data_IF_922506115650
#
_entry.id   IF_922506115650
#
_cell.length_a   1.000
_cell.length_b   1.000
_cell.length_c   1.000
_cell.angle_alpha   90.00
_cell.angle_beta   90.00
_cell.angle_gamma   90.00
#
_symmetry.space_group_name_H-M   'P 1'
#
loop_
_entity.id
_entity.type
_entity.pdbx_description
1 polymer ?
#
# COMPACT_ATOMS: atom_id res chain seq x y z
N UNK A 1 -15.05 10.85 -8.62
CA UNK A 1 -13.16 11.28 -8.56
C UNK A 1 -12.82 10.94 -7.44
N UNK A 2 -12.55 9.85 -7.16
CA UNK A 2 -12.03 9.53 -5.80
C UNK A 2 -10.40 9.09 -5.98
N UNK A 3 -9.65 10.35 -5.91
CA UNK A 3 -8.01 10.76 -5.76
C UNK A 3 -7.61 10.04 -4.57
N UNK A 4 -6.91 8.69 -4.56
CA UNK A 4 -6.55 8.78 -3.56
C UNK A 4 -5.69 9.61 -2.85
N UNK A 5 -5.58 10.33 -1.98
CA UNK A 5 -4.43 10.97 -1.13
C UNK A 5 -3.89 10.13 -0.70
N UNK A 6 -2.94 9.16 -0.40
CA UNK A 6 -2.13 8.89 0.32
C UNK A 6 -1.87 9.73 1.42
N UNK A 7 -2.17 10.20 2.20
CA UNK A 7 -1.76 10.84 3.41
C UNK A 7 -1.31 9.76 4.27
N UNK A 8 -0.14 9.30 4.11
CA UNK A 8 0.77 8.72 5.02
C UNK A 8 1.12 9.69 6.10
N UNK A 9 0.10 8.89 7.25
CA UNK A 9 0.80 10.00 8.43
C UNK A 9 2.63 9.58 9.08
N UNK A 10 2.87 11.17 9.61
CA UNK A 10 4.53 10.90 9.28
C UNK A 10 5.03 9.83 10.57
N UNK A 11 4.69 9.33 11.45
CA UNK A 11 4.83 8.76 12.92
C UNK A 11 4.82 7.49 12.70
N UNK A 12 4.23 6.43 11.69
CA UNK A 12 4.04 4.69 11.45
C UNK A 12 4.43 4.20 10.66
N UNK A 13 5.15 5.05 9.47
CA UNK A 13 5.60 4.25 8.56
C UNK A 13 7.36 4.75 8.27
N UNK A 14 8.26 3.71 8.60
CA UNK A 14 9.31 3.81 8.07
C UNK A 14 9.93 3.83 7.22
N UNK A 15 10.25 4.66 6.69
CA UNK A 15 10.69 4.35 4.98
C UNK A 15 12.28 4.26 4.80
N UNK A 16 12.88 3.72 3.77
CA UNK A 16 13.94 4.19 2.95
C UNK A 16 13.78 5.38 1.93
N UNK A 17 14.91 6.45 2.25
CA UNK A 17 14.45 7.28 1.13
C UNK A 17 15.78 7.28 0.56
N UNK A 18 15.75 7.20 -0.44
CA UNK A 18 17.09 7.20 -1.57
C UNK A 18 17.23 8.44 -2.46
N UNK A 19 17.66 9.60 -2.15
CA UNK A 19 17.85 10.95 -3.25
C UNK A 19 18.98 10.68 -4.36
N UNK A 20 18.70 10.89 -5.57
CA UNK A 20 19.40 10.74 -6.17
C UNK A 20 19.69 12.44 -6.50
N UNK A 21 21.18 12.80 -6.65
CA UNK A 21 21.63 14.20 -6.85
C UNK A 21 22.34 13.84 -8.35
N UNK A 22 22.38 14.95 -8.94
CA UNK A 22 23.07 15.04 -10.68
C UNK A 22 24.41 15.52 -9.68
N UNK A 23 25.88 15.50 -10.72
CA UNK A 23 26.60 15.36 -9.91
C UNK A 23 27.06 16.86 -10.32
N UNK A 24 27.87 17.37 -9.60
CA UNK A 24 27.90 18.81 -9.41
C UNK A 24 29.09 19.17 -10.58
N UNK A 25 29.48 18.55 -11.71
CA UNK A 25 30.54 18.86 -12.58
C UNK A 25 30.17 18.56 -13.63
N UNK A 26 28.89 19.67 -14.11
CA UNK A 26 28.01 19.91 -15.35
C UNK A 26 27.52 21.03 -14.98
N UNK A 27 27.79 21.93 -14.69
CA UNK A 27 27.35 23.30 -14.61
C UNK A 27 26.18 23.60 -13.83
N UNK A 28 25.85 22.97 -12.66
CA UNK A 28 24.61 23.09 -11.60
C UNK A 28 23.36 23.19 -11.96
N UNK A 29 22.84 22.12 -12.69
CA UNK A 29 21.66 22.45 -13.33
C UNK A 29 20.89 21.34 -12.42
N UNK A 30 19.13 21.99 -12.87
CA UNK A 30 18.65 20.56 -11.85
C UNK A 30 18.69 19.64 -13.12
N UNK A 31 18.28 18.08 -12.39
CA UNK A 31 18.20 17.18 -13.19
C UNK A 31 16.67 17.05 -14.13
N UNK A 32 16.97 16.79 -16.03
CA UNK A 32 15.81 16.61 -16.37
C UNK A 32 14.25 15.99 -15.94
N UNK A 33 13.19 16.52 -15.36
CA UNK A 33 12.18 16.00 -15.08
C UNK A 33 11.62 15.21 -16.23
N UNK A 34 11.42 13.48 -15.39
CA UNK A 34 10.62 12.73 -16.73
C UNK A 34 9.56 12.57 -16.64
N UNK A 35 8.33 12.50 -17.25
CA UNK A 35 7.11 11.80 -17.33
C UNK A 35 7.18 10.70 -16.72
N UNK A 36 6.04 10.39 -16.12
CA UNK A 36 5.47 8.95 -16.08
C UNK A 36 6.01 7.81 -17.05
N UNK A 37 5.92 8.34 -18.33
CA UNK A 37 5.88 7.09 -19.02
C UNK A 37 7.46 6.52 -18.90
N UNK A 38 8.37 7.65 -18.83
CA UNK A 38 9.74 7.91 -18.67
C UNK A 38 10.28 7.21 -17.78
N UNK A 39 9.60 7.24 -16.51
CA UNK A 39 9.89 6.36 -15.14
C UNK A 39 9.94 5.35 -15.34
N UNK A 40 8.61 5.23 -15.78
CA UNK A 40 7.92 3.37 -15.66
C UNK A 40 8.87 2.86 -16.56
N UNK A 41 9.77 3.66 -18.04
CA UNK A 41 10.53 2.41 -18.77
C UNK A 41 11.89 2.50 -18.02
N UNK A 42 11.93 3.09 -16.90
CA UNK A 42 13.48 2.28 -16.37
C UNK A 42 14.03 0.99 -16.15
N UNK A 43 12.58 0.45 -15.31
CA UNK A 43 12.94 -1.30 -15.10
C UNK A 43 12.04 -1.21 -16.19
N UNK A 44 11.87 -2.83 -16.99
CA UNK A 44 10.98 -3.58 -17.36
C UNK A 44 9.48 -4.05 -16.99
N UNK A 45 8.72 -3.93 -17.57
CA UNK A 45 7.33 -4.20 -16.86
C UNK A 45 6.68 -3.91 -15.66
N UNK A 46 7.01 -2.57 -15.32
CA UNK A 46 6.85 -1.09 -14.39
C UNK A 46 5.18 -1.08 -14.64
N UNK A 47 4.60 -0.98 -13.83
CA UNK A 47 3.10 -0.26 -14.11
C UNK A 47 2.69 0.48 -12.42
N UNK A 48 1.68 1.31 -12.91
CA UNK A 48 1.71 2.55 -12.11
C UNK A 48 0.34 2.30 -11.21
N UNK A 49 0.41 2.95 -9.68
CA UNK A 49 -0.83 2.65 -9.00
C UNK A 49 -1.24 3.03 -8.36
N UNK A 50 -1.13 4.47 -9.00
CA UNK A 50 -1.92 6.22 -8.57
C UNK A 50 -3.47 6.21 -8.99
N UNK A 51 -3.58 5.71 -10.02
CA UNK A 51 -4.79 5.40 -10.62
C UNK A 51 -5.41 4.44 -10.68
N UNK A 52 -6.71 4.07 -11.36
CA UNK A 52 -7.06 2.88 -11.78
C UNK A 52 -7.74 2.85 -13.36
N UNK A 53 -6.48 2.61 -13.82
CA UNK A 53 -6.75 2.16 -15.09
C UNK A 53 -7.78 1.70 -15.94
N UNK A 54 -8.49 0.89 -15.71
CA UNK A 54 -9.85 0.43 -15.86
C UNK A 54 -10.92 0.94 -15.97
N UNK A 55 -10.97 2.84 -14.96
CA UNK A 55 -11.59 3.56 -14.65
C UNK A 55 -12.35 4.11 -16.36
N UNK A 56 -13.40 4.35 -16.56
CA UNK A 56 -13.84 4.58 -18.09
C UNK A 56 -13.42 6.11 -18.26
N UNK A 57 -13.32 7.29 -17.12
CA UNK A 57 -12.76 8.85 -17.08
C UNK A 57 -11.25 8.73 -16.82
N UNK A 58 -10.37 7.72 -16.69
CA UNK A 58 -8.94 7.64 -16.76
C UNK A 58 -8.37 8.13 -18.43
N UNK A 59 -7.51 9.43 -17.98
CA UNK A 59 -6.79 10.10 -19.36
C UNK A 59 -5.21 9.35 -19.72
N UNK A 60 -5.33 8.33 -19.64
CA UNK A 60 -4.23 7.42 -20.07
C UNK A 60 -3.08 8.53 -20.77
N UNK A 61 -3.35 8.85 -21.61
CA UNK A 61 -2.51 10.17 -22.62
C UNK A 61 -2.12 10.87 -21.93
N UNK A 62 -3.20 11.90 -20.74
CA UNK A 62 -2.67 13.12 -20.12
C UNK A 62 -1.68 12.27 -19.00
N UNK A 63 -2.34 11.47 -18.05
CA UNK A 63 -1.56 10.61 -17.13
C UNK A 63 -0.16 10.29 -17.27
N UNK A 64 -0.04 9.71 -18.33
CA UNK A 64 1.48 9.09 -18.80
C UNK A 64 2.19 10.12 -19.40
N UNK A 65 1.90 11.18 -19.70
CA UNK A 65 2.62 12.68 -20.29
C UNK A 65 3.23 13.37 -19.09
N UNK A 66 2.13 13.22 -17.59
CA UNK A 66 2.77 14.04 -17.23
C UNK A 66 3.57 13.98 -16.47
N UNK A 67 4.52 14.95 -15.93
CA UNK A 67 6.07 15.32 -15.46
C UNK A 67 5.93 14.87 -13.96
N UNK A 68 6.70 14.57 -13.75
CA UNK A 68 6.86 13.75 -11.92
C UNK A 68 6.91 14.96 -11.40
N UNK A 69 7.21 16.47 -12.00
CA UNK A 69 7.50 17.69 -11.16
C UNK A 69 5.78 17.94 -10.51
N UNK A 70 5.17 17.87 -11.37
CA UNK A 70 3.76 17.42 -11.31
C UNK A 70 2.52 17.31 -10.51
N UNK A 71 3.07 15.51 -9.88
CA UNK A 71 2.56 14.54 -9.03
C UNK A 71 3.67 14.95 -7.91
N UNK A 72 2.84 14.23 -6.79
CA UNK A 72 2.95 14.03 -5.34
C UNK A 72 4.40 13.40 -5.59
N UNK A 73 3.64 11.84 -5.81
CA UNK A 73 4.97 11.09 -6.20
C UNK A 73 4.17 9.98 -7.31
N UNK A 74 4.80 8.89 -7.73
CA UNK A 74 4.78 8.04 -8.53
C UNK A 74 4.57 7.26 -7.56
N UNK A 75 3.53 6.33 -7.15
CA UNK A 75 3.65 4.72 -6.91
C UNK A 75 3.68 3.72 -8.37
N UNK A 76 4.90 3.04 -8.33
CA UNK A 76 5.40 2.14 -9.15
C UNK A 76 5.59 0.67 -8.57
N UNK A 77 4.86 -0.35 -9.33
CA UNK A 77 5.51 -1.85 -9.10
C UNK A 77 5.16 -2.70 -10.31
N UNK A 78 5.88 -4.07 -9.92
CA UNK A 78 5.42 -5.08 -11.05
C UNK A 78 4.02 -5.78 -10.74
N UNK A 79 2.79 -5.79 -11.48
CA UNK A 79 2.29 -6.74 -11.78
C UNK A 79 2.33 -8.16 -11.26
N UNK A 80 1.64 -8.68 -10.30
CA UNK A 80 1.69 -10.00 -9.88
C UNK A 80 3.15 -10.40 -8.94
N UNK A 81 3.72 -9.37 -8.97
CA UNK A 81 4.95 -9.30 -7.91
C UNK A 81 5.44 -8.79 -6.61
N UNK A 82 4.71 -7.07 -7.35
CA UNK A 82 5.07 -6.36 -5.98
C UNK A 82 3.82 -6.42 -4.73
N UNK A 83 4.13 -6.30 -3.59
CA UNK A 83 3.54 -6.27 -2.48
C UNK A 83 3.37 -4.80 -2.09
N UNK A 84 4.35 -3.85 -2.16
CA UNK A 84 4.15 -2.63 -1.25
C UNK A 84 4.46 -1.38 -2.70
N UNK A 85 5.47 -2.48 -3.87
CA UNK A 85 6.09 -0.91 -4.89
C UNK A 85 6.84 0.07 -3.74
N UNK A 86 7.19 1.07 -4.99
CA UNK A 86 7.86 2.13 -4.66
C UNK A 86 7.69 3.33 -4.99
N UNK A 87 7.69 4.52 -4.33
CA UNK A 87 7.29 5.93 -4.56
C UNK A 87 8.28 6.68 -5.27
N UNK A 88 8.20 7.20 -6.46
CA UNK A 88 9.33 8.42 -7.34
C UNK A 88 8.71 9.68 -6.94
N UNK A 89 9.30 10.45 -6.24
CA UNK A 89 8.79 11.55 -6.20
C UNK A 89 9.52 12.58 -7.34
N UNK A 90 9.64 13.42 -7.26
CA UNK A 90 10.64 14.87 -7.74
C UNK A 90 10.78 16.40 -6.94
N UNK A 91 11.94 16.52 -6.48
CA UNK A 91 11.60 17.49 -5.03
C UNK A 91 12.37 18.26 -5.38
N UNK A 92 12.90 19.77 -5.41
CA UNK A 92 13.83 20.35 -5.41
C UNK A 92 15.22 20.06 -6.07
N UNK A 93 14.63 19.80 -7.50
CA UNK A 93 15.55 19.21 -8.96
C UNK A 93 16.07 17.42 -8.39
N UNK A 94 15.60 17.16 -7.55
CA UNK A 94 15.99 15.83 -7.73
C UNK A 94 15.26 15.26 -7.48
N UNK A 95 15.40 14.00 -7.43
CA UNK A 95 14.52 12.56 -7.42
C UNK A 95 14.49 11.88 -6.01
N UNK A 96 13.68 11.20 -5.53
CA UNK A 96 13.58 10.81 -4.32
C UNK A 96 13.13 9.45 -4.57
N UNK A 97 13.45 8.16 -4.35
CA UNK A 97 12.84 6.67 -4.22
C UNK A 97 12.43 6.18 -3.00
N UNK A 98 10.95 6.14 -2.67
CA UNK A 98 10.88 5.65 -1.21
C UNK A 98 10.22 3.88 -1.37
N UNK A 99 11.12 3.52 -0.34
CA UNK A 99 10.51 2.36 0.19
C UNK A 99 10.12 1.82 0.96
N UNK A 100 9.02 1.37 1.59
CA UNK A 100 8.12 1.22 2.61
C UNK A 100 9.09 -0.27 3.40
N UNK A 101 9.15 0.24 4.96
CA UNK A 101 9.79 -0.60 5.39
C UNK A 101 8.50 -1.54 6.39
N UNK A 102 8.44 -2.61 6.71
CA UNK A 102 9.31 -3.50 5.57
C UNK A 102 8.64 -3.57 4.11
N UNK A 103 9.41 -4.03 2.76
CA UNK A 103 8.94 -3.77 1.65
C UNK A 103 9.32 -5.41 1.51
N UNK A 104 8.50 -6.06 0.50
CA UNK A 104 8.92 -7.78 -0.25
C UNK A 104 10.07 -7.56 -0.63
N UNK A 105 11.06 -8.59 -0.95
CA UNK A 105 11.79 -8.95 -1.63
C UNK A 105 12.11 -8.56 -3.54
N UNK A 106 10.41 -9.38 -3.67
CA UNK A 106 10.89 -8.30 -4.83
C UNK A 106 10.05 -6.73 -4.95
N UNK A 107 9.78 -6.04 -4.04
CA UNK A 107 9.51 -4.58 -4.59
C UNK A 107 11.13 -4.05 -3.87
N UNK A 108 12.19 -4.70 -3.22
CA UNK A 108 13.50 -4.35 -3.21
C UNK A 108 14.44 -4.61 -4.24
N UNK A 109 14.14 -5.66 -5.02
CA UNK A 109 15.32 -5.56 -5.73
C UNK A 109 14.87 -5.20 -7.26
N UNK A 110 13.22 -4.86 -7.50
CA UNK A 110 12.59 -3.30 -8.31
C UNK A 110 13.28 -2.44 -8.09
N UNK A 111 13.91 -2.20 -6.28
CA UNK A 111 13.77 -0.89 -6.36
C UNK A 111 15.31 -0.82 -6.21
N UNK A 112 16.09 -1.60 -6.21
CA UNK A 112 17.40 -1.23 -6.62
C UNK A 112 18.40 -1.12 -8.13
N UNK A 113 17.54 -1.77 -8.79
CA UNK A 113 17.21 -1.56 -10.36
C UNK A 113 16.72 -0.53 -10.95
N UNK A 114 15.54 0.05 -9.89
CA UNK A 114 15.38 1.12 -10.77
C UNK A 114 16.42 2.48 -10.17
N UNK A 115 16.59 2.27 -9.17
CA UNK A 115 17.67 3.32 -8.45
C UNK A 115 18.78 3.15 -9.50
N UNK A 116 20.00 2.05 -9.55
CA UNK A 116 21.21 1.91 -10.79
C UNK A 116 20.49 2.45 -11.96
N UNK A 117 19.16 2.03 -12.46
CA UNK A 117 19.00 2.62 -13.86
C UNK A 117 18.67 4.27 -13.94
N UNK A 118 17.74 4.43 -12.95
CA UNK A 118 17.82 6.33 -12.27
C UNK A 118 19.26 7.28 -12.82
N UNK A 119 20.48 6.21 -11.43
CA UNK A 119 21.73 6.98 -11.72
C UNK A 119 22.72 6.92 -12.86
N UNK A 120 22.00 6.20 -14.03
CA UNK A 120 22.56 5.96 -15.03
C UNK A 120 22.11 6.72 -16.06
N UNK A 121 20.97 6.88 -16.06
CA UNK A 121 20.16 8.08 -16.90
C UNK A 121 20.99 9.23 -16.83
N UNK A 122 20.63 9.99 -15.05
CA UNK A 122 20.80 10.86 -14.56
C UNK A 122 22.52 11.44 -14.50
N UNK A 123 23.44 10.44 -14.82
CA UNK A 123 24.65 10.65 -14.52
C UNK A 123 24.82 10.81 -12.85
N UNK A 124 24.50 10.23 -11.74
CA UNK A 124 24.24 10.98 -10.67
C UNK A 124 24.60 9.76 -9.58
N UNK A 125 24.68 10.39 -8.34
CA UNK A 125 25.04 9.49 -7.19
C UNK A 125 23.67 9.25 -6.91
N UNK A 126 23.59 8.15 -5.87
CA UNK A 126 22.57 7.50 -5.14
C UNK A 126 23.00 8.26 -3.25
N UNK A 127 22.24 8.75 -2.58
CA UNK A 127 22.18 9.31 -1.06
C UNK A 127 21.42 8.33 -0.63
N UNK A 128 21.54 7.57 0.45
CA UNK A 128 20.54 7.30 1.67
C UNK A 128 20.11 8.15 2.38
N UNK A 129 18.97 8.10 2.85
CA UNK A 129 18.35 8.80 4.43
C UNK A 129 19.81 9.29 5.61
N UNK A 130 20.25 8.01 5.63
CA UNK A 130 21.49 7.74 6.77
C UNK A 130 22.66 8.49 5.80
N UNK A 131 22.63 8.87 4.92
CA UNK A 131 23.83 9.80 4.31
C UNK A 131 24.58 8.89 2.99
N UNK A 132 24.47 7.36 3.32
CA UNK A 132 25.56 6.89 2.61
C UNK A 132 25.48 7.03 1.11
N UNK A 133 26.50 7.06 0.47
CA UNK A 133 26.58 6.85 -0.85
C UNK A 133 26.75 6.00 -1.77
N UNK A 134 25.87 5.82 -2.85
CA UNK A 134 25.74 4.57 -3.99
C UNK A 134 26.13 4.90 -5.32
N UNK A 135 26.89 4.24 -6.27
CA UNK A 135 26.82 4.57 -7.40
C UNK A 135 25.88 3.21 -8.16
N UNK A 136 25.30 3.42 -9.34
CA UNK A 136 24.87 2.70 -9.68
C UNK A 136 25.53 1.20 -9.97
N UNK A 137 27.53 1.10 -9.68
CA UNK A 137 27.93 0.11 -9.58
C UNK A 137 27.89 -0.41 -8.29
N UNK A 138 27.20 -0.23 -7.32
CA UNK A 138 27.47 -0.53 -5.78
C UNK A 138 25.91 -0.74 -5.06
N UNK A 139 24.53 -0.29 -5.87
CA UNK A 139 23.34 0.44 -4.87
C UNK A 139 23.04 -1.14 -4.73
N UNK A 140 23.09 -2.40 -5.58
CA UNK A 140 22.78 -3.73 -5.91
C UNK A 140 23.33 -4.45 -4.76
N UNK A 141 24.19 -3.76 -3.48
CA UNK A 141 25.02 -4.60 -2.94
C UNK A 141 24.47 -3.95 -1.29
N UNK A 142 23.43 -3.19 -1.40
CA UNK A 142 22.19 -2.49 0.09
C UNK A 142 21.89 -3.73 0.32
N UNK A 143 21.76 -4.16 1.87
CA UNK A 143 21.57 -5.12 2.23
C UNK A 143 20.06 -4.69 2.80
N UNK A 144 19.28 -4.89 2.20
CA UNK A 144 17.54 -4.68 1.94
C UNK A 144 17.41 -6.29 3.10
N UNK A 145 17.98 -7.26 3.22
CA UNK A 145 17.19 -8.39 3.99
C UNK A 145 17.50 -8.20 5.71
N UNK A 146 18.17 -6.91 5.91
CA UNK A 146 18.50 -6.34 7.36
C UNK A 146 17.12 -4.97 7.05
N UNK A 147 16.90 -5.03 6.61
CA UNK A 147 15.82 -4.34 6.42
C UNK A 147 14.46 -4.47 6.34
N UNK A 148 14.03 -5.68 6.01
CA UNK A 148 12.61 -6.50 6.09
C UNK A 148 12.79 -7.09 7.44
N UNK A 149 13.91 -7.27 7.90
CA UNK A 149 13.89 -8.04 9.61
C UNK A 149 13.69 -7.15 10.34
N UNK A 150 14.08 -6.14 10.12
CA UNK A 150 14.28 -5.17 11.77
C UNK A 150 12.64 -4.45 11.18
N UNK A 151 12.18 -4.14 10.30
CA UNK A 151 10.22 -3.72 9.99
C UNK A 151 9.60 -4.90 10.74
N UNK A 152 10.08 -6.26 10.57
CA UNK A 152 9.40 -7.11 10.61
C UNK A 152 9.34 -7.47 12.50
N UNK A 153 10.28 -7.08 12.97
CA UNK A 153 10.77 -6.92 14.47
C UNK A 153 9.74 -5.87 14.99
N UNK A 154 10.13 -4.91 14.14
CA UNK A 154 9.21 -3.43 14.84
C UNK A 154 7.31 -3.64 14.71
N UNK A 155 7.26 -4.47 14.01
CA UNK A 155 5.67 -4.68 13.44
C UNK A 155 5.36 -5.39 14.85
N UNK A 156 6.07 -6.91 15.18
CA UNK A 156 6.04 -7.33 16.10
C UNK A 156 6.02 -6.52 17.59
N UNK A 157 7.08 -5.88 17.66
CA UNK A 157 6.87 -4.40 19.40
C UNK A 157 5.94 -3.93 19.01
N UNK A 158 5.75 -3.53 17.99
CA UNK A 158 4.10 -2.51 18.14
C UNK A 158 2.55 -3.05 18.51
N UNK A 159 2.52 -4.21 18.02
CA UNK A 159 1.58 -5.50 18.43
C UNK A 159 1.75 -6.12 19.93
N UNK A 160 2.64 -6.16 20.30
CA UNK A 160 3.03 -6.26 21.75
C UNK A 160 3.05 -5.41 22.79
N UNK A 161 3.38 -4.43 22.23
CA UNK A 161 3.34 -3.09 23.35
C UNK A 161 2.15 -2.48 23.20
N UNK A 162 1.29 -1.73 22.10
CA UNK A 162 0.62 -0.82 22.12
C UNK A 162 -0.72 -1.22 20.88
N UNK A 163 -0.90 -2.19 20.11
CA UNK A 163 -1.97 -2.24 19.02
C UNK A 163 -2.55 -3.48 18.96
N UNK A 164 -3.82 -3.35 18.88
CA UNK A 164 -4.31 -4.60 18.44
C UNK A 164 -4.16 -5.18 16.72
N UNK A 165 -4.11 -4.31 15.92
CA UNK A 165 -3.36 -4.36 14.96
C UNK A 165 -2.56 -4.01 14.38
N UNK A 166 -1.40 -4.06 13.30
CA UNK A 166 -0.49 -2.52 12.91
C UNK A 166 -0.67 -3.02 11.22
N UNK A 167 -1.42 -1.97 10.17
CA UNK A 167 -1.64 -1.77 8.90
C UNK A 167 -0.59 -1.76 7.92
N UNK A 168 0.15 -2.07 6.74
CA UNK A 168 0.59 -1.46 5.95
C UNK A 168 -0.12 -1.46 4.66
N UNK A 169 0.31 -0.62 3.84
CA UNK A 169 -0.22 0.04 2.88
C UNK A 169 0.72 -0.84 1.48
N UNK A 170 -0.13 -1.27 0.74
CA UNK A 170 0.52 -2.31 -0.35
C UNK A 170 0.09 -1.35 -1.66
N UNK A 171 0.35 -2.19 -2.76
CA UNK A 171 0.32 -1.71 -3.93
C UNK A 171 -1.40 -1.42 -4.52
N UNK A 172 -2.10 -2.22 -4.05
CA UNK A 172 -3.64 -2.02 -4.34
C UNK A 172 -4.64 -2.21 -2.86
N UNK A 173 -3.62 -3.14 -2.05
CA UNK A 173 -4.55 -3.28 -1.09
C UNK A 173 -3.66 -2.90 0.76
N UNK A 174 -4.54 -2.67 1.61
CA UNK A 174 -4.32 -2.60 2.76
C UNK A 174 -3.85 -3.98 3.22
N UNK A 175 -2.54 -4.15 4.21
CA UNK A 175 -2.01 -5.23 4.52
C UNK A 175 -2.31 -5.14 6.15
N UNK A 176 -3.17 -6.37 6.82
CA UNK A 176 -3.19 -5.89 8.37
C UNK A 176 -2.60 -6.95 9.06
N UNK A 177 -2.19 -7.03 10.12
CA UNK A 177 -1.53 -7.80 10.72
C UNK A 177 -1.87 -7.76 12.12
N UNK A 178 -2.03 -8.91 12.82
CA UNK A 178 -2.21 -9.51 14.38
C UNK A 178 -0.98 -10.21 14.50
N UNK A 179 -1.48 -10.41 16.17
CA UNK A 179 -0.24 -11.11 16.78
C UNK A 179 -0.16 -12.21 16.48
N UNK A 180 -0.67 -12.90 16.06
CA UNK A 180 -1.06 -14.38 15.10
C UNK A 180 -0.64 -14.76 14.03
N UNK A 181 -0.65 -13.46 13.33
CA UNK A 181 -0.41 -13.53 11.83
C UNK A 181 1.04 -13.00 11.94
N UNK A 182 2.00 -11.85 12.96
CA UNK A 182 3.34 -11.78 12.48
C UNK A 182 4.12 -13.30 13.61
N UNK A 183 3.48 -13.58 14.41
CA UNK A 183 4.02 -15.10 14.85
C UNK A 183 4.34 -15.91 13.88
N UNK A 184 2.72 -16.37 13.01
CA UNK A 184 3.47 -17.31 11.86
C UNK A 184 4.42 -16.70 11.18
N UNK A 185 4.96 -15.27 10.79
CA UNK A 185 5.80 -15.16 9.93
C UNK A 185 7.02 -15.43 10.47
N UNK A 186 6.98 -14.76 11.65
CA UNK A 186 8.11 -14.99 12.71
C UNK A 186 9.40 -16.23 12.50
N UNK A 187 8.05 -17.42 13.25
CA UNK A 187 8.23 -18.51 13.07
C UNK A 187 8.79 -19.07 11.80
N UNK A 188 8.47 -18.71 10.31
CA UNK A 188 8.99 -19.59 9.51
C UNK A 188 10.26 -19.30 9.41
N UNK A 189 10.69 -20.54 8.20
CA UNK A 189 12.00 -21.32 8.32
C UNK A 189 13.00 -19.70 7.90
N UNK A 190 12.03 -18.79 6.76
CA UNK A 190 12.35 -17.45 6.06
C UNK A 190 11.14 -16.63 6.43
N UNK A 191 11.75 -16.09 7.66
CA UNK A 191 10.58 -14.96 7.75
C UNK A 191 10.49 -13.84 6.38
N UNK A 192 11.21 -13.83 6.05
CA UNK A 192 11.50 -12.35 4.92
C UNK A 192 10.36 -12.97 3.58
N UNK A 193 10.80 -14.22 3.47
CA UNK A 193 9.94 -14.83 2.60
C UNK A 193 8.54 -15.07 2.63
N UNK A 194 8.21 -15.58 3.67
CA UNK A 194 7.21 -15.62 4.32
C UNK A 194 6.18 -14.76 4.16
N UNK A 195 6.95 -13.15 4.87
CA UNK A 195 6.17 -11.77 4.62
C UNK A 195 6.27 -11.55 3.37
N UNK A 196 6.91 -12.09 2.08
CA UNK A 196 6.55 -11.30 0.84
C UNK A 196 5.67 -11.87 0.30
N UNK A 197 5.41 -13.18 0.19
CA UNK A 197 4.23 -14.13 -0.20
C UNK A 197 3.26 -13.90 0.34
N UNK A 198 3.06 -13.52 1.73
CA UNK A 198 1.97 -13.17 2.38
C UNK A 198 1.27 -11.66 1.82
N UNK A 199 2.44 -10.77 1.67
CA UNK A 199 1.92 -9.22 1.23
C UNK A 199 1.68 -9.57 -0.06
N UNK A 200 2.42 -10.05 -1.00
CA UNK A 200 2.22 -9.95 -2.58
C UNK A 200 0.97 -11.09 -2.84
N UNK A 201 0.43 -11.66 -2.38
CA UNK A 201 -0.61 -12.70 -2.23
C UNK A 201 -1.81 -12.00 -1.88
N UNK A 202 -1.82 -11.21 -0.96
CA UNK A 202 -2.75 -10.20 -0.60
C UNK A 202 -3.07 -9.62 -1.80
N UNK A 203 -2.52 -8.74 -2.61
CA UNK A 203 -2.26 -7.80 -3.76
C UNK A 203 -2.85 -8.63 -4.66
N UNK A 204 -2.54 -9.57 -5.06
CA UNK A 204 -3.44 -10.40 -6.04
C UNK A 204 -4.43 -11.33 -5.87
N UNK A 205 -5.24 -11.17 -5.37
CA UNK A 205 -6.60 -11.57 -4.36
C UNK A 205 -7.51 -11.04 -5.43
N UNK A 206 -8.08 -11.54 -6.40
CA UNK A 206 -9.09 -11.64 -6.79
C UNK A 206 -10.43 -11.77 -5.83
N UNK A 207 -10.68 -10.60 -5.18
CA UNK A 207 -11.79 -10.24 -3.98
C UNK A 207 -11.89 -8.97 -3.98
N UNK A 208 -13.36 -8.54 -3.64
CA UNK A 208 -13.40 -7.22 -2.91
C UNK A 208 -13.28 -7.40 -1.08
N UNK A 209 -12.22 -6.13 -1.33
CA UNK A 209 -12.09 -5.69 0.20
C UNK A 209 -13.05 -5.13 0.62
N UNK A 210 -14.14 -5.57 1.97
CA UNK A 210 -15.09 -5.08 2.06
C UNK A 210 -14.96 -3.35 2.60
N UNK A 211 -16.00 -2.85 2.38
CA UNK A 211 -15.60 -1.07 2.50
C UNK A 211 -16.33 -0.96 3.94
N UNK A 212 -16.51 -0.13 4.98
CA UNK A 212 -16.84 0.22 5.92
C UNK A 212 -18.33 1.71 5.76
N UNK A 213 -18.97 1.37 6.16
CA UNK A 213 -20.21 1.71 6.79
C UNK A 213 -20.63 2.67 8.12
N UNK A 214 -20.49 3.71 8.28
CA UNK A 214 -21.11 3.88 9.83
C UNK A 214 -22.52 4.68 9.93
N UNK A 215 -23.22 4.67 10.73
CA UNK A 215 -24.42 5.51 11.23
C UNK A 215 -24.22 6.07 12.53
N UNK A 216 -25.36 6.98 12.61
CA UNK A 216 -24.99 7.46 14.35
C UNK A 216 -23.95 8.35 14.85
N UNK A 217 -22.86 8.95 13.77
CA UNK A 217 -21.58 9.26 13.75
C UNK A 217 -22.03 11.24 14.35
N UNK A 218 -23.37 11.65 13.87
CA UNK A 218 -24.39 13.05 14.04
C UNK A 218 -25.10 12.99 15.06
N UNK A 219 -25.29 11.74 15.85
CA UNK A 219 -26.42 11.56 17.26
C UNK A 219 -25.84 11.40 18.10
N UNK A 220 -26.36 11.77 19.23
CA UNK A 220 -25.88 11.11 20.34
C UNK A 220 -26.63 10.03 20.72
N UNK A 221 -26.38 9.20 19.54
CA UNK A 221 -26.97 7.52 19.46
C UNK A 221 -25.91 6.91 19.59
N UNK A 222 -26.22 5.15 19.56
CA UNK A 222 -24.76 4.49 19.34
C UNK A 222 -24.02 4.15 18.35
N UNK A 223 -22.88 4.14 17.60
CA UNK A 223 -22.74 3.96 16.34
C UNK A 223 -22.50 2.84 15.65
N UNK A 224 -23.09 2.61 15.34
CA UNK A 224 -23.09 1.33 14.31
C UNK A 224 -22.02 0.98 13.19
N UNK A 225 -21.33 0.05 13.18
CA UNK A 225 -20.48 -0.08 11.93
C UNK A 225 -20.96 -1.25 11.62
N UNK A 226 -20.53 -1.23 9.97
CA UNK A 226 -20.90 -1.85 8.58
C UNK A 226 -20.11 -2.15 7.95
N UNK A 227 -19.86 -3.82 7.96
CA UNK A 227 -19.05 -3.96 6.29
C UNK A 227 -20.17 -4.38 5.22
N UNK A 228 -19.48 -4.12 4.20
CA UNK A 228 -20.81 -4.01 2.68
C UNK A 228 -20.04 -5.26 2.16
N UNK A 229 -20.73 -6.17 2.02
CA UNK A 229 -20.55 -7.72 1.39
C UNK A 229 -21.78 -7.41 -0.31
N UNK A 230 -20.96 -7.18 -1.12
CA UNK A 230 -21.56 -7.55 -2.52
C UNK A 230 -21.97 -8.86 -2.74
N UNK A 231 -23.51 -9.39 -3.13
CA UNK A 231 -23.92 -10.95 -3.52
C UNK A 231 -22.84 -11.21 -4.05
N UNK A 232 -22.47 -12.59 -4.23
CA UNK A 232 -21.92 -13.61 -5.68
C UNK A 232 -20.54 -12.72 -5.49
N UNK A 233 -20.01 -11.97 -4.66
CA UNK A 233 -18.60 -11.97 -4.72
C UNK A 233 -17.45 -12.13 -3.81
N UNK A 234 -16.63 -12.71 -4.24
CA UNK A 234 -15.39 -13.54 -2.98
C UNK A 234 -14.95 -11.98 -2.52
N UNK A 235 -15.28 -11.94 -0.77
CA UNK A 235 -15.15 -10.29 -0.49
C UNK A 235 -14.24 -10.99 0.53
N UNK A 236 -13.33 -10.20 1.25
CA UNK A 236 -12.25 -10.06 2.45
C UNK A 236 -12.70 -9.39 3.56
N UNK A 237 -13.15 -10.06 4.50
CA UNK A 237 -13.17 -9.25 5.89
C UNK A 237 -12.29 -9.93 7.09
N UNK A 238 -12.12 -8.52 7.79
CA UNK A 238 -11.22 -9.13 9.08
C UNK A 238 -12.12 -9.82 10.19
N UNK A 239 -11.37 -11.05 10.81
CA UNK A 239 -12.20 -12.28 11.59
C UNK A 239 -12.92 -11.51 12.51
N UNK A 240 -12.06 -10.20 13.24
CA UNK A 240 -12.70 -9.45 14.27
C UNK A 240 -12.50 -8.19 13.98
N UNK A 241 -14.18 -7.56 14.00
CA UNK A 241 -14.34 -6.28 13.56
C UNK A 241 -13.47 -5.20 14.15
N UNK A 242 -13.12 -4.37 13.07
CA UNK A 242 -11.99 -3.54 13.41
C UNK A 242 -12.57 -1.77 12.82
N UNK A 243 -12.19 -0.56 12.84
CA UNK A 243 -12.16 0.46 12.42
C UNK A 243 -11.27 0.42 11.63
N UNK A 244 -11.36 0.84 10.10
CA UNK A 244 -10.13 0.50 8.99
C UNK A 244 -9.39 2.30 9.58
N UNK A 245 -8.33 2.12 9.36
CA UNK A 245 -7.25 3.52 9.67
C UNK A 245 -7.78 4.50 9.20
N UNK A 246 -8.41 4.30 7.82
CA UNK A 246 -8.90 5.53 6.84
C UNK A 246 -10.38 6.47 7.71
N UNK A 247 -11.13 5.40 8.22
CA UNK A 247 -12.55 5.80 8.55
C UNK A 247 -11.70 5.93 10.30
N UNK A 248 -11.01 6.77 11.07
CA UNK A 248 -10.99 6.82 12.23
C UNK A 248 -11.21 8.08 12.21
N UNK A 249 -10.82 9.18 11.17
CA UNK A 249 -10.66 10.91 11.16
C UNK A 249 -12.90 10.89 10.72
N UNK A 250 -13.10 10.09 10.66
CA UNK A 250 -15.14 9.94 10.39
C UNK A 250 -15.60 9.93 11.39
N UNK A 251 -14.71 9.33 12.50
CA UNK A 251 -15.53 8.77 13.69
C UNK A 251 -15.22 10.11 14.54
N UNK A 252 -14.05 10.34 14.55
CA UNK A 252 -13.79 12.02 15.55
C UNK A 252 -13.46 11.35 16.96
N UNK A 253 -12.81 10.34 16.90
CA UNK A 253 -12.18 9.69 18.46
C UNK A 253 -13.72 8.82 19.18
N UNK A 254 -14.74 8.72 18.52
CA UNK A 254 -16.13 8.14 19.44
C UNK A 254 -15.49 6.46 19.09
N UNK A 255 -16.27 5.84 19.73
CA UNK A 255 -15.92 3.90 19.44
C UNK A 255 -17.20 3.95 18.94
N UNK A 256 -16.73 1.91 17.93
CA UNK A 256 -18.13 1.89 17.15
C UNK A 256 -18.79 1.05 18.08
N UNK A 257 -20.39 0.84 18.86
CA UNK A 257 -20.76 0.02 19.84
C UNK A 257 -21.10 -1.41 19.41
N UNK A 258 -21.68 -1.68 18.08
CA UNK A 258 -21.96 -2.68 17.32
C UNK A 258 -21.38 -2.76 15.55
N UNK A 259 -21.01 -4.09 15.53
CA UNK A 259 -20.63 -4.43 14.02
C UNK A 259 -21.67 -5.45 13.35
N UNK A 260 -21.94 -5.07 12.58
CA UNK A 260 -23.01 -5.81 11.52
C UNK A 260 -21.95 -5.92 9.80
N UNK A 261 -22.88 -6.70 9.56
CA UNK A 261 -22.40 -7.34 7.74
C UNK A 261 -23.69 -7.02 7.33
N UNK A 262 -23.62 -6.18 5.64
CA UNK A 262 -24.26 -5.81 5.17
C UNK A 262 -24.19 -6.27 3.71
N UNK A 263 -25.43 -7.24 3.19
CA UNK A 263 -25.84 -8.02 1.77
C UNK A 263 -25.69 -6.83 0.92
N UNK A 264 -25.30 -6.47 0.05
CA UNK A 264 -25.85 -5.35 -1.36
C UNK A 264 -26.19 -6.45 -2.39
N UNK A 265 -27.21 -6.47 -2.87
CA UNK A 265 -27.75 -6.86 -4.42
C UNK A 265 -28.00 -5.67 -5.68
N UNK A 266 -27.39 -5.94 -6.33
CA UNK A 266 -27.89 -4.97 -7.49
C UNK A 266 -27.18 -5.74 -8.81
N UNK A 267 -27.18 -4.94 -9.96
CA UNK A 267 -26.64 -5.37 -10.95
C UNK A 267 -25.45 -4.51 -11.32
N UNK A 268 -24.24 -5.36 -11.81
CA UNK A 268 -23.62 -4.78 -12.31
C UNK A 268 -23.15 -3.45 -13.07
N UNK A 269 -24.23 -2.72 -14.04
CA UNK A 269 -24.11 -1.90 -14.92
C UNK A 269 -24.90 -1.04 -14.01
N UNK A 270 -25.24 -0.72 -13.05
CA UNK A 270 -26.00 0.56 -12.23
C UNK A 270 -25.47 0.71 -11.08
N UNK A 271 -24.14 0.81 -10.76
CA UNK A 271 -23.61 1.46 -9.73
C UNK A 271 -24.42 2.36 -8.23
N UNK A 272 -25.90 3.00 -8.83
CA UNK A 272 -26.56 3.96 -8.31
C UNK A 272 -27.00 3.52 -7.49
N UNK A 273 -27.61 2.15 -7.60
CA UNK A 273 -28.75 1.66 -6.40
C UNK A 273 -28.30 0.18 -5.89
N UNK A 274 -27.97 0.07 -4.99
CA UNK A 274 -27.42 -0.55 -3.54
C UNK A 274 -28.72 -0.58 -2.72
N UNK A 275 -29.68 -2.46 -2.95
CA UNK A 275 -30.17 -2.50 -2.25
C UNK A 275 -29.99 -3.38 -1.36
N UNK A 276 -30.23 -3.06 0.02
CA UNK A 276 -29.42 -3.94 1.19
C UNK A 276 -30.39 -5.10 1.35
N UNK A 277 -30.04 -6.18 0.71
CA UNK A 277 -30.70 -7.78 0.92
C UNK A 277 -30.97 -8.17 2.16
N UNK A 278 -30.14 -7.84 2.87
CA UNK A 278 -30.15 -8.69 4.46
C UNK A 278 -28.74 -7.74 5.72
N UNK A 279 -29.13 -7.59 6.67
CA UNK A 279 -28.20 -6.98 7.86
C UNK A 279 -28.43 -7.90 8.85
N UNK A 280 -26.59 -8.48 8.86
CA UNK A 280 -26.29 -9.50 10.18
C UNK A 280 -25.99 -9.20 11.13
N UNK A 281 -25.71 -9.56 12.53
CA UNK A 281 -24.65 -9.30 13.35
C UNK A 281 -23.49 -9.75 12.83
N UNK A 282 -22.38 -9.21 12.91
CA UNK A 282 -20.99 -9.89 12.74
C UNK A 282 -20.50 -11.34 13.46
N UNK A 283 -20.92 -10.86 14.63
CA UNK A 283 -20.97 -12.43 15.20
C UNK A 283 -21.35 -13.62 14.82
N UNK A 284 -22.72 -13.34 14.56
CA UNK A 284 -23.47 -14.17 13.77
C UNK A 284 -22.93 -14.94 12.49
N UNK A 285 -22.34 -13.70 11.88
CA UNK A 285 -22.03 -13.97 10.47
C UNK A 285 -21.23 -14.96 10.93
N UNK A 286 -19.78 -14.21 11.04
CA UNK A 286 -18.53 -15.32 11.41
C UNK A 286 -18.70 -16.60 12.17
N UNK A 287 -19.70 -16.72 12.96
CA UNK A 287 -19.92 -18.23 13.30
C UNK A 287 -20.29 -18.94 12.61
N UNK A 288 -21.61 -18.61 11.55
CA UNK A 288 -21.81 -19.53 10.22
C UNK A 288 -21.35 -19.63 9.12
N UNK A 289 -20.20 -19.13 8.77
CA UNK A 289 -19.58 -19.70 7.87
C UNK A 289 -18.93 -20.90 7.68
N UNK A 290 -18.60 -21.38 6.98
CA UNK A 290 -18.62 -22.82 6.52
C UNK A 290 -16.57 -22.91 6.82
N UNK A 291 -15.95 -23.30 7.72
CA UNK A 291 -14.67 -23.50 8.42
C UNK A 291 -14.12 -24.10 7.34
N UNK A 292 -14.66 -24.37 6.48
CA UNK A 292 -13.34 -24.81 5.21
C UNK A 292 -13.26 -23.91 3.98
N UNK A 293 -13.89 -22.60 4.29
CA UNK A 293 -13.55 -21.84 3.32
C UNK A 293 -12.73 -20.46 3.61
N UNK A 294 -12.14 -20.70 4.46
CA UNK A 294 -11.95 -19.26 5.26
C UNK A 294 -10.49 -19.80 5.80
N UNK A 295 -9.12 -19.06 5.85
CA UNK A 295 -7.65 -19.56 6.47
C UNK A 295 -7.61 -18.36 7.40
#
# INVERSE_FOLDING_TARGET
MHFRLNFIPEDQNEHHVFRQKQKEAFGGGEAPVMSVEEALRLVPNLSQFNADEDDEEFDAEGFYSTKLSELSCLTAGADGLSGRGLEVCYEDGAYNVCIGTPSTRADWRIALEYLKNLALKMDGEITSEDGEKFSAQNIEGFDFESDIRAGLANIKRNLEEKAVMCTIYGVRNEVSFDQKIIARIMDAPDPADEFSKFVTDIQNLNAYFSDQMFSGINEDSEIIGRYILPQDIATVLPFEPSVDYNNLQILGGKEVSRWSVAIFGGDEDHCEKYDILATLKYENFIQNLPKDKYE
#
